data_IF_087053469106
#
_entry.id   IF_087053469106
#
_cell.length_a   1.000
_cell.length_b   1.000
_cell.length_c   1.000
_cell.angle_alpha   90.00
_cell.angle_beta   90.00
_cell.angle_gamma   90.00
#
_symmetry.space_group_name_H-M   'P 1'
#
loop_
_entity.id
_entity.type
_entity.pdbx_description
1 polymer ?
#
# COMPACT_ATOMS: atom_id res chain seq x y z
N UNK A 1 10.20 -33.56 0.41
CA UNK A 1 8.84 -32.40 1.40
C UNK A 1 9.06 -32.47 2.71
N UNK A 2 9.14 -33.20 3.50
CA UNK A 2 8.83 -33.62 4.45
C UNK A 2 10.11 -33.32 5.56
N UNK A 3 11.05 -32.77 4.82
CA UNK A 3 12.32 -32.24 5.44
C UNK A 3 12.54 -30.37 6.04
N UNK A 4 11.88 -30.66 4.97
CA UNK A 4 11.52 -28.23 5.11
C UNK A 4 10.67 -27.75 5.81
N UNK A 5 9.66 -28.65 5.73
CA UNK A 5 8.24 -28.80 6.34
C UNK A 5 8.90 -28.53 8.34
N UNK A 6 9.44 -29.28 8.66
CA UNK A 6 9.82 -30.11 9.84
C UNK A 6 10.88 -28.97 10.41
N UNK A 7 11.51 -28.26 9.50
CA UNK A 7 12.89 -27.01 10.01
C UNK A 7 11.98 -25.78 9.75
N UNK A 8 11.30 -25.41 9.07
CA UNK A 8 10.21 -24.13 9.20
C UNK A 8 9.33 -23.80 11.11
N UNK A 9 8.98 -25.54 10.72
CA UNK A 9 7.72 -25.44 12.07
C UNK A 9 8.73 -25.17 13.15
N UNK A 10 9.98 -26.22 13.68
CA UNK A 10 10.67 -25.74 14.81
C UNK A 10 11.26 -24.73 14.68
N UNK A 11 11.62 -23.43 13.69
CA UNK A 11 12.08 -22.34 13.78
C UNK A 11 11.07 -21.38 14.15
N UNK A 12 9.82 -21.34 13.42
CA UNK A 12 8.52 -20.83 14.41
C UNK A 12 7.87 -21.52 15.61
N UNK A 13 8.00 -22.54 16.15
CA UNK A 13 8.13 -22.50 17.76
C UNK A 13 9.39 -22.07 18.48
N UNK A 14 10.40 -21.95 17.92
CA UNK A 14 11.66 -21.63 18.56
C UNK A 14 11.02 -19.76 18.80
N UNK A 15 10.96 -19.29 17.41
CA UNK A 15 10.40 -17.57 17.99
C UNK A 15 9.20 -17.55 18.67
N UNK A 16 8.33 -18.70 18.76
CA UNK A 16 6.88 -18.17 19.45
C UNK A 16 7.44 -18.51 21.07
N UNK A 17 8.33 -19.28 21.19
CA UNK A 17 9.09 -19.48 22.60
C UNK A 17 9.46 -18.73 22.95
N UNK A 18 10.53 -17.36 22.30
CA UNK A 18 11.05 -16.33 22.68
C UNK A 18 10.11 -15.25 23.06
N UNK A 19 9.43 -14.86 21.85
CA UNK A 19 7.92 -13.86 21.93
C UNK A 19 7.06 -13.93 23.05
N UNK A 20 6.29 -15.25 23.04
CA UNK A 20 5.45 -15.44 24.29
C UNK A 20 5.88 -15.05 25.53
N UNK A 21 7.19 -14.99 26.13
CA UNK A 21 6.92 -14.43 27.72
C UNK A 21 7.37 -13.04 27.56
N UNK A 22 7.65 -12.38 26.42
CA UNK A 22 7.95 -11.62 26.08
C UNK A 22 6.44 -10.34 26.03
N UNK A 23 5.65 -11.13 24.79
CA UNK A 23 4.19 -10.69 25.09
C UNK A 23 3.26 -10.54 26.23
N UNK A 24 3.45 -11.46 27.01
CA UNK A 24 2.98 -11.81 28.21
C UNK A 24 3.21 -10.62 29.27
N UNK A 25 3.89 -9.84 29.19
CA UNK A 25 4.69 -8.92 29.66
C UNK A 25 4.52 -6.91 29.43
N UNK A 26 4.04 -7.32 28.11
CA UNK A 26 3.62 -6.27 27.53
C UNK A 26 2.58 -5.84 27.72
N UNK A 27 2.33 -4.28 27.72
CA UNK A 27 0.45 -3.64 27.97
C UNK A 27 -0.43 -4.36 26.57
N UNK A 28 -1.53 -4.99 27.07
CA UNK A 28 -2.62 -5.45 26.39
C UNK A 28 -2.84 -5.09 24.64
N UNK A 29 -2.53 -4.18 24.65
CA UNK A 29 -2.38 -2.88 23.51
C UNK A 29 -1.11 -3.34 22.85
N UNK A 30 -0.18 -3.88 22.98
CA UNK A 30 1.09 -4.20 22.29
C UNK A 30 1.79 -5.27 22.32
N UNK A 31 1.84 -6.63 20.88
CA UNK A 31 2.78 -7.31 20.67
C UNK A 31 4.01 -7.26 19.68
N UNK A 32 4.54 -7.87 20.39
CA UNK A 32 6.17 -8.18 19.64
C UNK A 32 6.28 -10.02 18.69
N UNK A 33 6.36 -9.36 17.00
CA UNK A 33 7.02 -10.77 16.31
C UNK A 33 7.54 -10.17 15.47
N UNK A 34 8.49 -10.69 15.38
CA UNK A 34 10.16 -11.30 14.53
C UNK A 34 10.57 -9.64 14.46
N UNK A 35 10.52 -8.99 15.52
CA UNK A 35 11.36 -7.72 15.99
C UNK A 35 10.75 -6.62 15.26
N UNK A 36 8.98 -6.74 15.23
CA UNK A 36 8.14 -5.85 14.74
C UNK A 36 7.66 -5.79 16.16
N UNK A 37 7.08 -4.43 16.55
CA UNK A 37 6.21 -4.29 17.53
C UNK A 37 4.73 -3.61 16.86
N UNK A 38 3.99 -4.43 17.01
CA UNK A 38 2.72 -4.16 16.82
C UNK A 38 2.15 -3.17 18.17
N UNK A 39 1.74 -2.32 17.56
CA UNK A 39 0.59 -1.22 18.37
C UNK A 39 -0.81 -1.64 17.94
N UNK A 40 -1.58 -2.19 18.76
CA UNK A 40 -3.13 -2.37 18.49
C UNK A 40 -4.27 -1.66 19.42
N UNK A 41 -5.44 -1.94 18.96
CA UNK A 41 -6.51 -1.40 19.88
C UNK A 41 -7.77 -2.45 18.80
N UNK A 42 -8.68 -3.06 19.67
CA UNK A 42 -9.74 -3.25 19.33
C UNK A 42 -11.20 -2.62 19.79
N UNK A 43 -10.65 -1.33 20.21
CA UNK A 43 -11.72 -0.21 21.08
C UNK A 43 -12.51 0.17 19.74
N UNK A 44 -14.04 0.10 19.82
CA UNK A 44 -14.92 0.59 18.96
C UNK A 44 -15.19 2.04 18.96
N UNK A 45 -16.08 2.69 18.40
CA UNK A 45 -16.23 4.69 18.31
C UNK A 45 -18.01 4.59 17.77
N UNK A 46 -18.83 4.72 18.43
CA UNK A 46 -20.25 4.88 18.66
C UNK A 46 -20.31 6.13 17.84
N UNK A 47 -19.52 7.12 17.52
CA UNK A 47 -19.22 8.23 16.55
C UNK A 47 -19.04 7.78 15.41
N UNK A 48 -17.93 6.91 15.04
CA UNK A 48 -17.43 6.18 13.63
C UNK A 48 -18.37 5.90 12.97
N UNK A 49 -19.27 4.40 14.07
CA UNK A 49 -20.12 3.49 13.10
C UNK A 49 -21.61 4.55 12.86
N UNK A 50 -21.74 5.59 13.89
CA UNK A 50 -22.62 6.71 13.38
C UNK A 50 -22.48 7.28 11.78
N UNK A 51 -21.21 7.51 12.04
CA UNK A 51 -21.10 7.90 10.45
C UNK A 51 -20.35 7.23 9.54
N UNK A 52 -20.62 5.93 9.78
CA UNK A 52 -19.95 4.51 8.58
C UNK A 52 -21.49 4.26 8.17
N UNK A 53 -22.72 4.33 8.92
CA UNK A 53 -23.99 4.15 9.07
C UNK A 53 -24.76 5.01 8.14
N UNK A 54 -24.02 6.20 7.38
CA UNK A 54 -25.22 7.00 6.58
C UNK A 54 -25.13 6.64 4.92
N UNK A 55 -25.99 6.58 4.36
CA UNK A 55 -26.10 6.12 2.97
C UNK A 55 -24.79 6.86 2.21
N UNK A 56 -24.22 7.92 2.29
CA UNK A 56 -23.15 8.84 1.41
C UNK A 56 -22.35 7.66 2.01
N UNK A 57 -21.95 7.36 2.75
CA UNK A 57 -20.55 6.29 2.71
C UNK A 57 -20.80 5.05 1.97
N UNK A 58 -22.11 4.22 1.53
CA UNK A 58 -22.60 3.44 1.26
C UNK A 58 -21.92 3.02 -0.49
N UNK A 59 -22.06 5.06 -0.98
CA UNK A 59 -21.96 5.22 -2.22
C UNK A 59 -21.05 5.36 -2.73
N UNK A 60 -20.26 6.08 -1.77
CA UNK A 60 -18.61 6.34 -1.63
C UNK A 60 -17.72 4.57 -1.68
N UNK A 61 -18.13 3.85 -0.89
CA UNK A 61 -17.58 2.40 -0.91
C UNK A 61 -18.06 1.45 -2.40
N UNK A 62 -19.28 1.96 -3.34
CA UNK A 62 -19.77 1.57 -4.44
C UNK A 62 -18.93 2.35 -5.48
N UNK A 63 -18.09 3.86 -5.26
CA UNK A 63 -17.37 4.44 -6.19
C UNK A 63 -16.30 3.79 -5.88
N UNK A 64 -15.56 3.51 -4.85
CA UNK A 64 -14.62 2.98 -5.32
C UNK A 64 -14.36 1.74 -5.67
N UNK A 65 -15.07 0.82 -5.93
CA UNK A 65 -14.89 -0.56 -6.50
C UNK A 65 -14.53 0.09 -8.06
N UNK A 66 -15.31 1.06 -8.34
CA UNK A 66 -15.36 1.53 -9.95
C UNK A 66 -13.76 2.37 -10.10
N UNK A 67 -13.26 2.95 -8.75
CA UNK A 67 -12.12 3.53 -9.13
C UNK A 67 -10.90 2.53 -8.77
N UNK A 68 -11.22 1.46 -8.13
CA UNK A 68 -10.03 0.58 -8.56
C UNK A 68 -10.04 -0.08 -9.51
N UNK A 69 -11.25 -0.34 -9.94
CA UNK A 69 -11.09 -0.94 -11.39
C UNK A 69 -10.87 -0.18 -12.69
N UNK A 70 -10.67 1.03 -12.68
CA UNK A 70 -10.56 2.13 -13.84
C UNK A 70 -8.52 2.27 -13.02
N UNK A 71 -8.23 2.61 -11.76
CA UNK A 71 -6.56 2.39 -11.22
C UNK A 71 -5.76 1.00 -12.13
N UNK A 72 -6.87 0.11 -12.03
CA UNK A 72 -6.04 -1.25 -11.91
C UNK A 72 -5.92 -1.66 -13.37
N UNK A 73 -6.77 -1.37 -14.33
CA UNK A 73 -6.09 -1.36 -15.71
C UNK A 73 -5.50 -0.50 -16.02
N UNK A 74 -5.20 1.26 -15.71
CA UNK A 74 -4.22 2.14 -15.64
C UNK A 74 -3.18 1.69 -15.52
N UNK A 75 -2.80 1.17 -13.69
CA UNK A 75 -1.69 0.78 -13.69
C UNK A 75 -1.24 -0.50 -14.52
N UNK A 76 -1.82 -1.37 -14.77
CA UNK A 76 -1.06 -2.34 -15.87
C UNK A 76 -0.71 -2.00 -17.10
N UNK A 77 -1.42 -0.78 -17.53
CA UNK A 77 -0.68 -0.07 -18.92
C UNK A 77 0.41 0.57 -18.54
N UNK A 78 0.55 1.23 -17.35
CA UNK A 78 1.59 2.45 -17.13
C UNK A 78 2.74 0.94 -17.00
N UNK A 79 2.75 -0.59 -16.28
CA UNK A 79 3.72 -0.81 -15.75
C UNK A 79 4.31 -1.62 -17.27
N UNK A 80 3.21 -1.88 -18.01
CA UNK A 80 3.41 -2.52 -19.28
C UNK A 80 3.99 -1.78 -20.32
N UNK A 81 3.78 -0.09 -20.38
CA UNK A 81 4.79 0.84 -20.84
C UNK A 81 6.32 1.18 -19.98
N UNK A 82 6.35 0.93 -18.55
CA UNK A 82 7.65 1.27 -18.16
C UNK A 82 8.11 -0.06 -18.31
N UNK A 83 7.75 -1.19 -18.45
CA UNK A 83 8.67 -2.47 -18.97
C UNK A 83 9.42 -2.46 -20.19
N UNK A 84 8.14 -2.32 -21.20
CA UNK A 84 8.99 -2.04 -22.51
C UNK A 84 10.05 -0.40 -22.58
N UNK A 85 9.51 0.63 -22.10
CA UNK A 85 10.79 1.18 -22.40
C UNK A 85 12.27 0.91 -21.27
N UNK A 86 11.94 0.34 -20.43
CA UNK A 86 13.32 0.07 -19.41
C UNK A 86 13.99 -1.05 -20.39
N UNK A 87 14.04 -1.71 -21.20
CA UNK A 87 14.59 -2.53 -22.16
C UNK A 87 15.42 -1.90 -23.60
N UNK A 88 16.53 -1.81 -23.12
CA UNK A 88 18.09 -1.38 -23.98
C UNK A 88 17.91 0.48 -23.32
N UNK A 89 17.50 0.31 -22.34
CA UNK A 89 17.92 2.28 -21.76
C UNK A 89 19.39 1.68 -20.62
N UNK A 90 19.97 3.23 -20.57
CA UNK A 90 21.17 2.88 -19.80
C UNK A 90 20.71 2.64 -18.24
N UNK A 91 21.36 2.25 -17.30
CA UNK A 91 20.83 2.19 -15.86
C UNK A 91 20.97 3.48 -15.65
N UNK A 92 19.95 4.45 -14.97
CA UNK A 92 20.26 5.11 -14.06
C UNK A 92 20.44 5.13 -12.72
N UNK A 93 20.56 6.58 -11.57
CA UNK A 93 20.36 5.77 -10.36
C UNK A 93 19.28 5.85 -9.68
N UNK A 94 18.16 6.04 -10.35
CA UNK A 94 16.52 5.80 -10.13
C UNK A 94 16.55 4.15 -10.39
N UNK A 95 16.98 3.36 -10.96
CA UNK A 95 17.18 2.19 -11.12
C UNK A 95 18.14 1.16 -10.53
N UNK A 96 18.73 1.80 -9.55
CA UNK A 96 20.01 0.92 -9.04
C UNK A 96 19.10 0.33 -7.52
N UNK A 97 19.91 -1.21 -8.17
CA UNK A 97 19.34 -1.95 -6.88
C UNK A 97 19.15 -1.30 -5.27
N UNK A 98 20.50 -1.04 -5.39
CA UNK A 98 20.64 0.00 -3.90
C UNK A 98 20.02 1.07 -3.77
N UNK A 99 19.30 1.31 -4.51
CA UNK A 99 18.19 3.13 -4.77
C UNK A 99 16.60 2.55 -4.77
N UNK A 100 16.38 0.67 -4.89
CA UNK A 100 15.35 0.43 -4.78
C UNK A 100 14.49 0.13 -3.48
N UNK A 101 14.79 -0.15 -2.30
CA UNK A 101 14.39 0.07 -1.17
C UNK A 101 14.65 1.43 -0.48
N UNK A 102 13.74 2.27 -0.19
CA UNK A 102 13.30 3.17 0.32
C UNK A 102 13.74 3.37 1.44
N UNK A 103 15.23 3.67 2.17
CA UNK A 103 15.72 4.01 3.56
C UNK A 103 16.38 5.58 3.57
N UNK A 104 15.79 6.04 4.34
CA UNK A 104 16.45 7.65 5.06
C UNK A 104 17.92 7.85 4.81
N UNK A 105 18.54 8.43 4.10
CA UNK A 105 20.05 8.78 4.83
C UNK A 105 20.82 7.60 3.85
N UNK A 106 20.27 6.12 3.45
CA UNK A 106 20.92 5.61 3.12
C UNK A 106 20.92 5.52 1.55
N UNK A 107 19.65 5.52 0.97
CA UNK A 107 19.20 6.41 -0.43
C UNK A 107 19.81 7.42 -0.90
N UNK A 108 20.60 7.93 -2.03
CA UNK A 108 21.12 9.33 -2.26
C UNK A 108 19.87 10.11 -2.52
N UNK A 109 18.67 9.60 -3.16
CA UNK A 109 17.42 10.56 -3.54
C UNK A 109 16.49 10.77 -2.04
N UNK A 110 17.03 10.10 -1.27
CA UNK A 110 16.70 10.13 0.42
C UNK A 110 17.69 11.29 1.63
N UNK A 111 18.03 12.51 1.47
CA UNK A 111 18.46 12.83 2.53
C UNK A 111 18.21 12.96 3.98
N UNK A 112 18.94 13.47 4.84
CA UNK A 112 18.35 13.05 6.04
C UNK A 112 17.10 14.11 6.41
N UNK A 113 17.15 15.38 6.07
CA UNK A 113 16.05 16.73 5.92
C UNK A 113 14.84 16.31 5.31
N UNK A 114 14.97 15.53 4.30
CA UNK A 114 13.26 14.99 3.73
C UNK A 114 12.59 14.23 4.78
N UNK A 115 13.52 13.39 5.79
CA UNK A 115 12.64 12.50 6.60
C UNK A 115 11.24 12.89 6.81
N UNK A 116 11.60 13.95 7.88
CA UNK A 116 10.16 13.94 8.28
C UNK A 116 9.13 14.05 7.09
N UNK A 117 9.18 14.51 6.15
CA UNK A 117 8.04 14.74 5.56
C UNK A 117 7.71 13.40 4.70
N UNK A 118 8.75 12.19 4.61
CA UNK A 118 8.62 11.23 4.33
C UNK A 118 8.03 10.37 5.85
N UNK A 119 8.14 10.15 6.49
CA UNK A 119 8.00 9.53 7.62
C UNK A 119 6.49 9.78 7.82
N UNK A 120 6.04 11.58 7.81
CA UNK A 120 4.04 12.06 8.07
C UNK A 120 4.01 11.19 6.98
N UNK A 121 4.66 11.53 5.10
CA UNK A 121 3.62 10.91 4.20
C UNK A 121 3.14 9.31 4.48
N UNK A 122 4.04 8.39 4.88
CA UNK A 122 3.93 7.02 5.27
C UNK A 122 2.80 6.87 6.38
N UNK A 123 3.07 7.66 7.04
CA UNK A 123 2.05 7.58 8.20
C UNK A 123 0.53 7.76 7.36
N UNK A 124 0.26 8.53 6.99
CA UNK A 124 -0.55 9.25 6.55
C UNK A 124 -1.47 8.13 5.68
N UNK A 125 -0.65 7.77 4.11
CA UNK A 125 -0.67 6.60 3.60
C UNK A 125 -1.11 5.44 4.30
N UNK A 126 -0.89 5.17 5.40
CA UNK A 126 -0.94 3.30 5.74
C UNK A 126 -2.38 4.14 7.20
N UNK A 127 -2.41 4.94 7.35
CA UNK A 127 -3.56 5.19 8.12
C UNK A 127 -5.06 5.79 7.60
N UNK A 128 -4.29 6.27 5.95
CA UNK A 128 -5.68 6.88 5.39
C UNK A 128 -5.97 5.44 4.78
N UNK A 129 -5.37 4.12 4.33
CA UNK A 129 -5.49 3.54 3.68
C UNK A 129 -6.37 2.37 4.55
N UNK A 130 -6.01 2.23 5.82
CA UNK A 130 -6.53 1.00 6.54
C UNK A 130 -7.81 1.73 7.00
N UNK A 131 -7.79 2.83 7.83
CA UNK A 131 -8.79 3.72 7.60
C UNK A 131 -9.92 3.71 6.92
N UNK A 132 -9.81 3.40 5.41
CA UNK A 132 -10.56 2.77 3.86
C UNK A 132 -11.42 1.97 4.55
N UNK A 133 -10.72 0.44 4.63
CA UNK A 133 -11.07 -0.55 5.09
C UNK A 133 -11.81 -0.61 6.32
N UNK A 134 -11.28 -0.17 7.29
CA UNK A 134 -12.03 -0.43 8.73
C UNK A 134 -13.46 0.62 8.47
N UNK A 135 -13.44 1.45 7.62
CA UNK A 135 -15.00 2.21 7.18
C UNK A 135 -15.84 1.65 6.14
N UNK A 136 -15.24 0.92 5.22
CA UNK A 136 -16.22 0.01 4.84
C UNK A 136 -16.68 -1.28 5.31
N UNK A 137 -15.39 -1.89 6.07
CA UNK A 137 -16.06 -2.98 7.29
C UNK A 137 -17.62 -2.52 8.13
N UNK A 138 -17.32 -1.02 8.53
CA UNK A 138 -18.37 -0.61 9.33
C UNK A 138 -19.55 -0.14 8.72
N UNK A 139 -19.37 0.08 7.63
CA UNK A 139 -21.01 0.47 6.80
C UNK A 139 -21.53 -0.62 5.55
N UNK A 140 -20.69 -1.93 6.14
CA UNK A 140 -21.46 -3.38 6.05
C UNK A 140 -21.43 -3.97 6.74
N UNK A 141 -21.85 -3.74 8.31
CA UNK A 141 -21.69 -4.12 9.31
C UNK A 141 -21.01 -5.66 9.99
N UNK A 142 -19.93 -5.52 8.94
CA UNK A 142 -19.00 -6.37 9.43
C UNK A 142 -17.91 -6.03 10.42
N UNK A 143 -17.76 -6.85 11.67
CA UNK A 143 -16.98 -6.21 12.54
C UNK A 143 -15.60 -5.96 12.73
N UNK A 144 -14.76 -4.89 13.10
CA UNK A 144 -13.10 -4.94 13.01
C UNK A 144 -13.23 -5.72 14.68
N UNK A 145 -11.99 -7.10 14.32
CA UNK A 145 -10.89 -7.15 15.40
C UNK A 145 -10.55 -6.29 16.35
N UNK A 146 -9.41 -6.19 15.41
CA UNK A 146 -8.04 -5.07 15.62
C UNK A 146 -7.54 -4.30 14.33
N UNK A 147 -7.45 -3.41 14.74
CA UNK A 147 -6.58 -2.24 14.12
C UNK A 147 -5.70 -1.96 14.86
N UNK A 148 -4.30 -1.54 14.32
CA UNK A 148 -2.98 -1.25 14.48
C UNK A 148 -2.11 -0.87 13.66
N UNK A 149 -0.84 -0.52 13.97
CA UNK A 149 0.57 -0.06 13.42
C UNK A 149 1.45 -1.09 13.75
N UNK A 150 1.99 -1.14 12.50
CA UNK A 150 3.59 -1.98 12.91
C UNK A 150 4.52 -1.24 12.95
N UNK A 151 5.14 -1.36 13.66
CA UNK A 151 6.80 -0.18 13.85
C UNK A 151 7.74 -1.56 14.23
N UNK A 152 8.74 -1.15 12.84
CA UNK A 152 9.96 -2.06 12.67
C UNK A 152 11.26 -1.54 13.77
N UNK A 153 11.47 -2.53 14.74
CA UNK A 153 12.09 -1.78 16.05
C UNK A 153 11.54 -1.21 17.34
N UNK A 154 10.45 -0.69 17.03
CA UNK A 154 9.47 -0.28 17.81
C UNK A 154 10.24 1.56 17.11
N UNK A 155 10.44 1.86 16.25
CA UNK A 155 10.44 2.99 15.59
C UNK A 155 9.77 3.72 14.47
N UNK A 156 10.16 2.51 13.65
CA UNK A 156 10.16 3.10 12.44
C UNK A 156 8.71 2.03 11.58
N UNK A 157 7.46 3.43 11.31
CA UNK A 157 6.33 2.81 10.50
C UNK A 157 6.33 1.90 9.63
N UNK A 158 5.95 0.59 9.86
CA UNK A 158 6.17 -0.30 8.15
C UNK A 158 4.68 -0.25 7.74
N UNK A 159 3.49 -0.54 8.67
CA UNK A 159 2.53 -0.67 7.95
C UNK A 159 1.32 -0.47 9.11
N UNK A 160 -0.07 0.15 8.43
CA UNK A 160 -1.22 0.09 9.35
C UNK A 160 -1.70 -1.41 9.12
N UNK A 161 -2.20 -1.93 9.91
CA UNK A 161 -3.74 -2.82 9.53
C UNK A 161 -4.98 -2.57 10.30
N UNK A 162 -5.97 -3.13 9.73
CA UNK A 162 -7.31 -3.22 10.07
C UNK A 162 -7.75 -5.07 9.70
N UNK A 163 -7.54 -5.80 10.74
CA UNK A 163 -8.42 -6.85 10.88
C UNK A 163 -9.79 -7.22 10.99
N UNK A 164 -10.60 -7.54 9.61
CA UNK A 164 -12.09 -7.69 9.63
C UNK A 164 -11.89 -9.24 10.74
N UNK A 165 -13.69 -9.24 10.93
CA UNK A 165 -13.96 -10.47 11.64
C UNK A 165 -13.99 -11.47 10.17
N UNK A 166 -14.06 -12.71 10.45
CA UNK A 166 -14.64 -14.07 9.72
C UNK A 166 -15.42 -14.07 9.02
N UNK A 167 -16.61 -13.19 8.77
CA UNK A 167 -17.85 -12.95 8.45
C UNK A 167 -17.61 -12.01 7.48
N UNK A 168 -16.45 -11.41 7.48
CA UNK A 168 -16.08 -11.09 5.95
C UNK A 168 -16.04 -12.01 4.39
N UNK A 169 -15.69 -13.26 4.84
CA UNK A 169 -15.31 -14.35 3.77
C UNK A 169 -16.77 -14.97 3.42
N UNK A 170 -17.82 -14.82 4.53
CA UNK A 170 -18.96 -15.35 4.22
C UNK A 170 -19.95 -14.29 3.36
N UNK A 171 -19.66 -12.91 3.51
CA UNK A 171 -20.40 -12.00 3.04
C UNK A 171 -20.69 -12.00 1.48
N UNK A 172 -21.56 -11.00 0.80
CA UNK A 172 -21.45 -10.91 -0.84
C UNK A 172 -20.64 -10.28 -1.03
N UNK A 173 -20.34 -10.75 -2.28
CA UNK A 173 -19.08 -10.50 -3.26
C UNK A 173 -18.55 -9.04 -3.27
N UNK A 174 -19.88 -8.31 -3.40
CA UNK A 174 -19.78 -6.93 -3.60
C UNK A 174 -19.67 -5.89 -2.08
N UNK A 175 -19.88 -6.56 -0.93
CA UNK A 175 -19.70 -6.66 0.21
C UNK A 175 -17.83 -6.34 0.38
N UNK A 176 -17.30 -7.57 -0.04
CA UNK A 176 -15.94 -7.43 -0.17
C UNK A 176 -15.43 -7.05 -1.06
N UNK A 177 -16.08 -6.74 -2.54
CA UNK A 177 -14.80 -5.60 -3.04
C UNK A 177 -15.02 -4.08 -2.28
N UNK A 178 -15.98 -4.37 -1.76
CA UNK A 178 -16.24 -2.32 -0.93
C UNK A 178 -15.15 -2.26 -0.28
N UNK A 179 -14.75 -3.41 0.70
CA UNK A 179 -14.20 -3.77 1.91
C UNK A 179 -12.27 -3.43 1.24
N UNK A 180 -12.46 -4.12 0.48
CA UNK A 180 -10.75 -3.66 -0.41
C UNK A 180 -10.61 -2.86 -0.82
N UNK A 181 -11.67 -2.41 -1.37
CA UNK A 181 -11.59 -0.94 -2.86
C UNK A 181 -11.51 0.05 -2.16
N UNK A 182 -11.59 0.37 -0.66
CA UNK A 182 -11.72 1.46 -0.39
C UNK A 182 -10.64 2.38 0.36
N UNK A 183 -10.10 1.91 0.69
CA UNK A 183 -8.29 1.80 1.29
C UNK A 183 -7.19 2.65 -0.20
N UNK A 184 -7.45 1.96 -1.52
CA UNK A 184 -7.09 2.26 -2.40
C UNK A 184 -7.69 4.02 -2.79
N UNK A 185 -8.76 3.95 -2.49
CA UNK A 185 -9.90 5.33 -3.34
C UNK A 185 -9.27 6.73 -2.02
N UNK A 186 -9.48 6.02 -0.77
CA UNK A 186 -9.22 7.04 0.32
C UNK A 186 -7.08 7.46 0.41
N UNK A 187 -6.54 6.64 -0.24
CA UNK A 187 -5.08 7.24 -0.65
C UNK A 187 -4.95 8.55 -1.67
N UNK A 188 -6.14 8.15 -2.71
CA UNK A 188 -5.79 8.17 -3.81
C UNK A 188 -6.58 9.69 -3.93
N UNK A 189 -7.37 10.42 -2.58
CA UNK A 189 -7.92 11.58 -2.32
C UNK A 189 -7.11 12.35 -1.65
N UNK A 190 -6.35 11.67 -0.56
CA UNK A 190 -5.15 12.25 0.21
C UNK A 190 -4.11 12.64 -1.25
N UNK A 191 -3.99 12.30 -2.32
CA UNK A 191 -2.95 12.64 -3.04
C UNK A 191 -3.60 13.43 -4.28
N UNK A 192 -5.01 13.76 -4.67
CA UNK A 192 -5.46 14.74 -5.45
C UNK A 192 -5.48 15.95 -4.38
N UNK A 193 -5.63 15.74 -2.99
CA UNK A 193 -6.08 17.00 -2.13
C UNK A 193 -4.52 17.95 -1.87
N UNK A 194 -3.50 16.86 -1.67
CA UNK A 194 -2.09 17.37 -0.93
C UNK A 194 -1.41 17.98 -2.66
N UNK A 195 -2.08 17.46 -3.91
CA UNK A 195 -1.87 17.69 -5.20
C UNK A 195 -2.25 18.71 -5.27
N UNK A 196 -3.44 19.27 -5.18
CA UNK A 196 -4.14 20.78 -5.81
C UNK A 196 -3.66 21.33 -4.59
N UNK A 197 -2.67 21.28 -3.54
CA UNK A 197 -2.55 22.18 -2.76
C UNK A 197 -0.97 22.67 -3.43
N UNK A 198 -0.16 21.33 -3.84
CA UNK A 198 1.29 21.26 -4.27
C UNK A 198 1.49 21.75 -5.51
N UNK A 199 0.12 22.51 -6.45
CA UNK A 199 0.02 23.01 -7.40
C UNK A 199 -0.61 24.48 -7.52
N UNK A 200 -1.07 25.03 -5.71
CA UNK A 200 -1.28 26.37 -5.22
C UNK A 200 -0.24 27.23 -5.54
N UNK A 201 -0.45 28.56 -5.64
CA UNK A 201 0.40 29.67 -4.93
C UNK A 201 1.07 29.13 -3.80
N UNK A 202 1.24 28.06 -2.80
CA UNK A 202 1.56 28.05 -1.54
C UNK A 202 2.39 27.20 -1.45
N UNK A 203 2.91 27.23 -2.48
CA UNK A 203 4.22 25.74 -2.58
C UNK A 203 5.03 26.31 -3.96
N UNK A 204 6.06 26.03 -3.93
CA UNK A 204 7.01 25.39 -5.40
C UNK A 204 6.54 24.86 -6.23
N UNK A 205 6.42 24.72 -7.17
CA UNK A 205 5.73 23.53 -8.33
C UNK A 205 5.99 22.32 -8.28
N UNK A 206 5.41 21.54 -8.45
CA UNK A 206 5.56 19.90 -8.72
C UNK A 206 6.18 19.73 -9.29
N UNK A 207 6.84 20.22 -10.14
CA UNK A 207 8.30 19.95 -11.25
C UNK A 207 9.90 20.55 -10.38
N UNK A 208 9.52 21.60 -9.78
CA UNK A 208 10.10 22.44 -8.82
C UNK A 208 10.71 21.13 -7.89
N UNK A 209 10.01 20.98 -7.26
CA UNK A 209 10.01 19.61 -5.92
C UNK A 209 10.40 18.31 -6.68
N UNK A 210 10.02 17.66 -7.94
CA UNK A 210 10.59 16.43 -8.40
C UNK A 210 11.66 16.72 -9.29
N UNK A 211 12.52 17.79 -9.73
CA UNK A 211 13.43 18.12 -9.90
C UNK A 211 14.65 17.91 -8.69
N UNK A 212 13.90 18.43 -8.20
CA UNK A 212 15.44 18.71 -6.58
C UNK A 212 15.33 17.33 -6.05
N UNK A 213 14.17 16.59 -5.64
CA UNK A 213 14.51 15.03 -5.34
C UNK A 213 15.19 14.15 -6.30
N UNK A 214 14.56 14.22 -7.92
CA UNK A 214 15.01 13.25 -8.89
C UNK A 214 15.62 13.39 -9.61
N UNK A 215 15.61 15.07 -10.16
CA UNK A 215 16.01 15.93 -11.50
C UNK A 215 17.98 15.51 -11.79
N UNK A 216 18.53 15.03 -11.09
CA UNK A 216 19.81 14.60 -10.81
C UNK A 216 20.64 13.15 -11.19
N UNK A 217 19.08 12.29 -10.90
CA UNK A 217 19.00 11.27 -11.45
C UNK A 217 19.09 10.56 -12.89
N UNK A 218 18.40 11.57 -13.79
CA UNK A 218 18.14 11.66 -15.15
C UNK A 218 19.28 12.45 -15.48
N UNK A 219 19.71 13.49 -14.63
CA UNK A 219 20.70 14.09 -15.74
C UNK A 219 22.22 14.18 -15.38
N UNK A 220 22.52 12.93 -14.09
CA UNK A 220 23.97 12.83 -13.81
C UNK A 220 24.30 13.83 -12.75
N UNK A 221 23.43 14.80 -11.94
CA UNK A 221 23.79 15.84 -11.61
C UNK A 221 23.88 15.22 -9.80
N UNK A 222 24.16 16.08 -8.65
CA UNK A 222 24.04 15.88 -7.29
C UNK A 222 22.93 15.22 -6.68
N UNK A 223 23.06 14.68 -5.86
CA UNK A 223 21.96 13.90 -4.89
C UNK A 223 21.56 15.36 -3.96
N UNK A 224 20.23 15.12 -3.86
CA UNK A 224 19.56 17.02 -2.51
C UNK A 224 19.60 17.18 -1.67
N UNK A 225 20.70 17.83 -1.12
CA UNK A 225 21.24 18.50 -0.12
C UNK A 225 20.16 18.94 0.80
N UNK A 226 20.53 18.90 2.08
CA UNK A 226 19.55 19.89 3.07
C UNK A 226 19.74 21.27 2.87
N UNK A 227 19.94 21.99 2.44
CA UNK A 227 20.08 23.31 1.71
C UNK A 227 19.00 23.24 0.73
N UNK A 228 18.77 22.26 -0.50
CA UNK A 228 17.85 22.28 -1.53
C UNK A 228 16.59 21.53 -0.58
N UNK A 229 16.17 21.15 -0.25
CA UNK A 229 14.96 20.22 0.48
C UNK A 229 14.69 21.52 1.29
N UNK A 230 15.45 22.17 2.23
CA UNK A 230 15.22 23.33 3.00
C UNK A 230 14.53 24.37 2.12
N UNK A 231 14.89 24.61 0.78
CA UNK A 231 14.80 25.67 -0.09
C UNK A 231 13.41 25.33 -0.72
N UNK A 232 13.04 24.40 -0.47
CA UNK A 232 11.62 24.19 -1.26
C UNK A 232 10.38 24.25 -0.07
N UNK A 233 10.70 24.08 0.81
CA UNK A 233 9.95 25.08 2.47
C UNK A 233 8.87 23.73 2.84
N UNK A 234 8.89 23.94 4.30
CA UNK A 234 7.92 22.94 4.29
C UNK A 234 6.59 22.31 4.13
N UNK A 235 5.39 23.62 3.72
CA UNK A 235 4.82 23.23 2.73
C UNK A 235 5.19 22.18 1.63
N UNK A 236 5.72 22.57 0.48
CA UNK A 236 5.99 22.25 -0.68
C UNK A 236 6.67 20.64 -0.07
N UNK A 237 7.41 20.36 0.61
CA UNK A 237 8.48 19.22 0.96
C UNK A 237 7.16 18.35 1.02
N UNK A 238 5.75 18.78 2.22
CA UNK A 238 5.16 17.62 3.19
C UNK A 238 4.00 17.29 2.27
N UNK A 239 3.72 18.22 1.22
CA UNK A 239 2.53 18.20 -0.08
C UNK A 239 3.40 17.28 -1.00
N UNK A 240 4.45 17.45 -1.56
CA UNK A 240 5.11 16.20 -2.45
C UNK A 240 5.31 14.99 -2.05
N UNK A 241 5.73 14.73 -0.44
CA UNK A 241 5.73 13.61 0.06
C UNK A 241 4.48 12.76 0.21
N UNK A 242 2.90 13.47 0.88
CA UNK A 242 2.38 13.05 0.90
C UNK A 242 1.81 12.83 -0.76
N UNK A 243 1.84 13.14 -1.54
CA UNK A 243 1.03 12.99 -3.26
C UNK A 243 2.13 11.74 -3.51
N UNK A 244 3.47 11.50 -3.76
CA UNK A 244 3.98 10.38 -3.82
C UNK A 244 4.09 9.53 -3.44
N UNK A 245 3.49 9.21 -1.96
CA UNK A 245 3.86 8.09 -1.21
C UNK A 245 2.16 7.46 -0.92
N UNK A 246 1.04 8.61 -1.15
CA UNK A 246 -0.28 8.04 -1.54
C UNK A 246 -0.23 7.73 -2.60
N UNK A 247 0.49 8.17 -3.99
CA UNK A 247 -0.57 7.41 -5.02
C UNK A 247 0.51 6.14 -4.98
N UNK A 248 1.70 5.99 -4.47
CA UNK A 248 2.52 4.86 -4.88
C UNK A 248 2.03 3.67 -4.02
N UNK A 249 0.76 3.97 -3.06
CA UNK A 249 0.50 3.02 -1.73
C UNK A 249 -0.71 2.25 -2.38
N UNK A 250 -1.47 3.44 -2.83
CA UNK A 250 -2.52 3.59 -3.59
C UNK A 250 -2.49 2.56 -5.07
N UNK A 251 -1.80 3.03 -5.93
CA UNK A 251 -0.88 2.50 -7.31
C UNK A 251 -1.25 0.84 -7.00
N UNK A 252 -0.07 0.62 -5.62
CA UNK A 252 0.54 -0.85 -5.80
C UNK A 252 -0.78 -1.54 -5.15
N UNK A 253 -1.47 -1.29 -4.70
CA UNK A 253 -2.43 -2.09 -3.85
C UNK A 253 -3.36 -2.31 -4.85
N UNK A 254 -3.70 -0.99 -6.08
CA UNK A 254 -4.78 -1.43 -7.35
C UNK A 254 -4.24 -2.75 -7.73
N UNK A 255 -3.02 -2.97 -7.97
CA UNK A 255 -2.35 -3.98 -8.80
C UNK A 255 -2.97 -5.42 -8.59
N UNK A 256 -3.47 -5.82 -9.87
CA UNK A 256 -4.07 -7.17 -9.95
C UNK A 256 -3.24 -8.74 -9.37
N UNK A 257 -2.38 -8.42 -8.30
CA UNK A 257 -1.47 -9.10 -7.80
C UNK A 257 -2.20 -9.75 -6.49
N UNK A 258 -2.24 -10.71 -6.30
CA UNK A 258 -3.17 -11.94 -4.84
C UNK A 258 -3.13 -11.37 -3.48
N UNK A 259 -1.96 -11.06 -3.11
CA UNK A 259 -1.77 -10.76 -1.87
C UNK A 259 -2.48 -8.93 -2.19
N UNK A 260 -2.49 -8.09 -2.72
CA UNK A 260 -2.77 -6.93 -2.66
C UNK A 260 -4.63 -6.55 -3.05
N UNK A 261 -4.94 -5.60 -2.38
CA UNK A 261 -6.26 -5.14 -2.77
C UNK A 261 -7.14 -5.47 -3.76
N UNK A 262 -6.53 -5.08 -4.97
CA UNK A 262 -6.67 -4.91 -6.62
C UNK A 262 -6.70 -6.54 -6.80
N UNK A 263 -5.48 -7.90 -6.20
CA UNK A 263 -5.65 -8.66 -6.48
C UNK A 263 -7.23 -9.88 -6.18
N UNK A 264 -7.29 -9.14 -4.48
CA UNK A 264 -8.57 -9.57 -3.79
C UNK A 264 -9.34 -8.87 -4.86
N UNK A 265 -9.87 -7.67 -5.18
CA UNK A 265 -11.30 -7.29 -6.12
C UNK A 265 -11.24 -8.46 -7.36
N UNK A 266 -10.05 -8.75 -7.60
CA UNK A 266 -10.01 -9.54 -9.29
C UNK A 266 -10.65 -10.57 -8.57
N UNK A 267 -10.55 -11.19 -7.64
CA UNK A 267 -11.02 -12.92 -7.11
C UNK A 267 -12.27 -12.57 -6.83
N UNK A 268 -12.62 -11.69 -6.39
CA UNK A 268 -14.47 -11.75 -6.05
C UNK A 268 -14.99 -10.86 -7.21
N UNK A 269 -14.33 -10.17 -8.31
CA UNK A 269 -15.06 -10.07 -9.62
C UNK A 269 -15.36 -11.34 -10.46
N UNK A 270 -14.49 -12.10 -10.35
CA UNK A 270 -14.52 -13.58 -10.95
C UNK A 270 -15.78 -14.17 -10.28
N UNK A 271 -16.29 -13.96 -9.12
CA UNK A 271 -17.21 -14.97 -8.22
C UNK A 271 -18.15 -14.30 -8.46
N UNK A 272 -18.38 -12.80 -8.45
CA UNK A 272 -19.64 -12.02 -8.90
C UNK A 272 -19.98 -12.17 -10.63
N UNK A 273 -19.01 -12.27 -11.58
CA UNK A 273 -19.52 -12.36 -12.88
C UNK A 273 -19.97 -13.80 -12.81
N UNK A 274 -19.84 -14.93 -12.38
CA UNK A 274 -20.03 -16.35 -12.02
C UNK A 274 -21.57 -16.45 -11.72
N UNK A 275 -21.45 -16.10 -11.13
CA UNK A 275 -23.49 -15.69 -10.39
C UNK A 275 -24.37 -15.27 -11.61
N UNK A 276 -24.03 -14.19 -11.96
CA UNK A 276 -24.37 -13.74 -12.74
C UNK A 276 -24.81 -14.77 -13.79
N UNK A 277 -23.88 -15.29 -14.09
CA UNK A 277 -24.49 -16.43 -15.52
C UNK A 277 -25.21 -17.59 -15.20
N UNK A 278 -24.87 -17.76 -13.82
CA UNK A 278 -25.46 -18.99 -12.93
C UNK A 278 -24.21 -20.19 -13.58
N UNK A 279 -23.11 -19.52 -13.32
CA UNK A 279 -22.13 -20.69 -13.73
C UNK A 279 -20.80 -21.01 -12.29
N UNK A 280 -20.66 -21.71 -12.48
CA UNK A 280 -19.72 -22.08 -10.72
C UNK A 280 -18.36 -22.35 -11.24
N UNK A 281 -17.52 -21.02 -11.37
CA UNK A 281 -15.99 -21.35 -12.10
C UNK A 281 -15.46 -22.22 -11.22
N UNK A 282 -14.96 -23.68 -11.33
CA UNK A 282 -13.97 -24.23 -10.79
C UNK A 282 -12.86 -23.94 -10.45
N UNK A 283 -12.62 -23.87 -8.33
CA UNK A 283 -11.95 -23.50 -7.23
C UNK A 283 -10.51 -23.28 -8.52
N UNK A 284 -9.63 -24.11 -8.82
CA UNK A 284 -8.56 -24.51 -9.46
C UNK A 284 -8.63 -23.86 -10.84
N UNK A 285 -9.27 -23.03 -11.68
CA UNK A 285 -9.40 -21.74 -12.81
C UNK A 285 -9.48 -20.78 -12.13
N UNK A 286 -10.24 -20.65 -11.02
CA UNK A 286 -10.24 -19.21 -9.89
C UNK A 286 -8.52 -18.76 -9.44
N UNK A 287 -8.52 -19.68 -9.17
CA UNK A 287 -6.70 -19.59 -9.16
C UNK A 287 -5.53 -19.47 -9.75
N UNK A 288 -5.91 -20.39 -10.73
CA UNK A 288 -4.58 -20.27 -12.19
C UNK A 288 -5.08 -18.53 -12.63
N UNK A 289 -6.24 -18.45 -12.73
CA UNK A 289 -6.32 -17.29 -13.52
C UNK A 289 -5.92 -16.02 -12.33
N UNK A 290 -5.92 -15.75 -11.23
CA UNK A 290 -5.15 -15.05 -10.53
C UNK A 290 -4.60 -15.22 -10.12
N UNK A 291 -3.49 -16.25 -10.24
CA UNK A 291 -1.75 -16.40 -10.17
C UNK A 291 -1.30 -15.86 -11.33
N UNK A 292 -2.31 -16.84 -12.83
CA UNK A 292 -1.06 -16.27 -13.98
C UNK A 292 -1.74 -14.65 -14.28
N UNK A 293 -2.26 -13.70 -13.90
CA UNK A 293 -2.78 -12.33 -13.89
C UNK A 293 -1.75 -11.87 -12.55
N UNK A 294 -0.89 -12.34 -11.55
CA UNK A 294 -0.48 -12.09 -10.75
C UNK A 294 1.08 -12.13 -11.19
N UNK A 295 1.40 -13.07 -11.69
CA UNK A 295 2.76 -13.43 -12.60
C UNK A 295 3.46 -12.53 -13.58
N UNK A 296 2.09 -12.85 -14.38
CA UNK A 296 2.20 -11.28 -15.36
C UNK A 296 2.51 -10.23 -15.34
N UNK A 297 1.64 -9.91 -14.41
CA UNK A 297 2.18 -8.46 -13.61
C UNK A 297 3.66 -8.23 -12.67
N UNK A 298 3.74 -8.98 -12.12
CA UNK A 298 5.14 -9.01 -11.43
C UNK A 298 6.31 -9.36 -12.46
N UNK A 299 5.93 -10.13 -13.60
CA UNK A 299 7.34 -10.09 -14.43
C UNK A 299 7.02 -9.17 -15.21
N UNK A 300 6.08 -8.18 -15.61
CA UNK A 300 5.95 -6.53 -16.33
C UNK A 300 6.77 -6.20 -15.22
N UNK A 301 6.84 -5.67 -13.86
CA UNK A 301 7.56 -5.19 -12.89
C UNK A 301 8.75 -5.34 -12.93
N UNK A 302 9.44 -6.73 -13.08
CA UNK A 302 10.87 -7.09 -12.73
C UNK A 302 11.27 -6.70 -13.92
N UNK A 303 10.51 -6.98 -15.16
CA UNK A 303 11.12 -6.29 -16.55
C UNK A 303 11.80 -4.60 -16.39
N UNK A 304 10.98 -3.93 -15.68
CA UNK A 304 10.34 -2.54 -15.66
C UNK A 304 11.80 -2.05 -14.67
N UNK A 305 12.29 -2.74 -14.11
CA UNK A 305 13.31 -2.69 -12.67
C UNK A 305 14.61 -3.01 -13.72
N UNK A 306 14.42 -4.63 -13.99
CA UNK A 306 15.79 -4.94 -14.20
C UNK A 306 16.03 -4.80 -15.80
N UNK A 307 15.32 -4.54 -16.70
CA UNK A 307 15.34 -4.38 -17.99
C UNK A 307 16.84 -3.46 -18.60
N UNK A 308 17.04 -2.07 -17.80
CA UNK A 308 17.90 -1.18 -18.05
C UNK A 308 19.47 -1.83 -18.12
N UNK A 309 19.66 -3.34 -16.85
CA UNK A 309 20.53 -4.44 -17.05
C UNK A 309 20.71 -5.42 -17.89
N UNK A 310 19.62 -5.75 -18.80
CA UNK A 310 19.97 -6.52 -19.95
C UNK A 310 20.14 -6.12 -20.99
#
# INVERSE_FOLDING_TARGET
>A
MGRLTGWFRRVGDRAEAVEDPINARLPPSLKIGLGVLYWFSTRTSKRFDAFADRNGVRRWCDLAIAVLFVLQVGTVVLVTVAAGNALGREPTALNDPVNTIAIPGVNEFMPLASTPYIVLGLVVATVVHEGGHALACRAEGIPVQEWGIALLLGVVPLAGYVLPDDALEDAPARTRMRVFALGVQHNLVVTVLAGAVLMSSLTASPTEAFLTYFGWAATGGQAPTAAAVAALGPVTNTCFWLVLLNANVGLLNALPIGPLDGGRVLSESIDAASDRVDYTVPPLLKRLTVYATSGFVVGLLVVAIVGPYL
#
